data_IF_839822192851
#
_entry.id   IF_839822192851
#
_cell.length_a   1.000
_cell.length_b   1.000
_cell.length_c   1.000
_cell.angle_alpha   90.00
_cell.angle_beta   90.00
_cell.angle_gamma   90.00
#
_symmetry.space_group_name_H-M   'P 1'
#
loop_
_entity.id
_entity.type
_entity.pdbx_description
1 polymer ?
#
# COMPACT_ATOMS: atom_id res chain seq x y z
N UNK A 1 -22.31 -13.14 -16.18
CA UNK A 1 -21.07 -13.71 -15.90
C UNK A 1 -20.70 -14.39 -14.93
N UNK A 2 -20.18 -15.78 -14.89
CA UNK A 2 -20.06 -16.44 -14.18
C UNK A 2 -18.95 -16.18 -12.77
N UNK A 3 -18.82 -16.89 -11.69
CA UNK A 3 -18.37 -16.65 -10.29
C UNK A 3 -16.63 -16.71 -10.56
N UNK A 4 -16.31 -17.79 -11.98
CA UNK A 4 -15.08 -17.70 -11.86
C UNK A 4 -14.22 -16.60 -12.58
N UNK A 5 -15.10 -16.10 -13.90
CA UNK A 5 -14.78 -15.56 -14.86
C UNK A 5 -14.96 -13.84 -13.97
N UNK A 6 -15.93 -13.95 -13.25
CA UNK A 6 -15.61 -12.51 -12.33
C UNK A 6 -14.67 -12.18 -11.66
N UNK A 7 -14.23 -13.24 -10.79
CA UNK A 7 -12.82 -13.46 -10.20
C UNK A 7 -12.00 -12.90 -11.06
N UNK A 8 -11.51 -13.77 -12.00
CA UNK A 8 -10.61 -13.50 -12.78
C UNK A 8 -10.27 -11.83 -13.48
N UNK A 9 -11.46 -11.59 -14.00
CA UNK A 9 -11.61 -10.11 -14.28
C UNK A 9 -11.13 -8.93 -13.15
N UNK A 10 -11.80 -9.15 -11.99
CA UNK A 10 -10.96 -8.14 -10.94
C UNK A 10 -9.92 -8.37 -10.42
N UNK A 11 -9.12 -9.69 -10.58
CA UNK A 11 -8.20 -9.79 -10.11
C UNK A 11 -7.45 -9.49 -11.43
N UNK A 12 -7.44 -9.51 -12.46
CA UNK A 12 -6.59 -8.79 -13.55
C UNK A 12 -6.32 -7.21 -13.25
N UNK A 13 -7.46 -6.48 -12.74
CA UNK A 13 -8.00 -5.46 -12.97
C UNK A 13 -7.00 -4.76 -11.65
N UNK A 14 -6.91 -5.33 -10.74
CA UNK A 14 -6.42 -5.34 -9.26
C UNK A 14 -5.01 -4.97 -9.86
N UNK A 15 -4.51 -6.50 -10.32
CA UNK A 15 -3.12 -6.42 -10.97
C UNK A 15 -2.76 -5.41 -11.65
N UNK A 16 -2.91 -4.72 -12.82
CA UNK A 16 -2.92 -3.52 -14.04
C UNK A 16 -2.91 -2.43 -12.98
N UNK A 17 -3.70 -1.88 -11.90
CA UNK A 17 -4.05 -0.62 -11.19
C UNK A 17 -2.53 -1.25 -9.94
N UNK A 18 -2.20 -2.12 -9.60
CA UNK A 18 -0.54 -1.92 -8.95
C UNK A 18 0.62 -2.42 -9.72
N UNK A 19 0.31 -2.66 -11.04
CA UNK A 19 1.34 -2.36 -12.29
C UNK A 19 1.74 -1.18 -12.46
N UNK A 20 0.96 0.00 -12.86
CA UNK A 20 0.63 1.29 -12.87
C UNK A 20 0.94 2.20 -11.70
N UNK A 21 0.56 1.99 -10.75
CA UNK A 21 1.69 2.74 -9.74
C UNK A 21 2.72 2.48 -9.44
N UNK A 22 3.38 1.56 -9.83
CA UNK A 22 5.07 1.01 -10.14
C UNK A 22 5.75 1.54 -10.89
N UNK A 23 5.74 1.66 -11.99
CA UNK A 23 5.80 1.74 -13.18
C UNK A 23 6.04 3.25 -13.13
N UNK A 24 5.30 4.20 -12.53
CA UNK A 24 6.45 5.33 -12.25
C UNK A 24 7.45 5.48 -11.78
N UNK A 25 7.40 4.92 -10.43
CA UNK A 25 8.81 4.80 -9.66
C UNK A 25 10.20 4.46 -10.11
N UNK A 26 9.78 3.47 -11.50
CA UNK A 26 10.90 2.86 -12.08
C UNK A 26 11.15 3.81 -12.98
N UNK A 27 10.57 4.79 -13.94
CA UNK A 27 11.27 5.80 -14.46
C UNK A 27 11.59 7.14 -14.63
N UNK A 28 11.72 7.34 -12.82
CA UNK A 28 11.56 8.72 -12.33
C UNK A 28 13.39 9.12 -12.99
N UNK A 29 14.24 7.97 -13.20
CA UNK A 29 15.73 8.70 -13.62
C UNK A 29 15.08 9.31 -15.10
N UNK A 30 14.43 8.66 -15.90
CA UNK A 30 13.87 8.68 -17.75
C UNK A 30 13.04 10.01 -17.52
N UNK A 31 12.55 10.32 -16.69
CA UNK A 31 11.39 11.64 -16.39
C UNK A 31 12.05 12.98 -16.05
N UNK A 32 13.16 12.50 -15.00
CA UNK A 32 14.12 13.77 -14.42
C UNK A 32 14.70 13.98 -16.07
N UNK A 33 15.37 13.11 -16.76
CA UNK A 33 16.54 13.39 -17.77
C UNK A 33 15.46 14.43 -19.31
N UNK A 34 14.42 13.97 -19.41
CA UNK A 34 12.79 14.35 -20.12
C UNK A 34 12.80 16.02 -19.79
N UNK A 35 11.88 15.92 -18.89
CA UNK A 35 11.26 17.38 -18.54
C UNK A 35 12.39 18.22 -17.62
N UNK A 36 13.57 17.82 -17.38
CA UNK A 36 14.23 18.71 -16.43
C UNK A 36 13.66 19.11 -15.29
N UNK A 37 13.03 18.02 -14.39
CA UNK A 37 12.26 18.02 -13.31
C UNK A 37 12.80 17.50 -11.77
N UNK A 38 13.15 18.30 -10.56
CA UNK A 38 13.69 18.23 -9.73
C UNK A 38 13.02 16.92 -8.63
N UNK A 39 13.64 16.68 -7.75
CA UNK A 39 13.48 15.30 -7.34
C UNK A 39 12.09 15.60 -6.08
N UNK A 40 12.40 16.32 -5.77
CA UNK A 40 10.56 17.07 -4.87
C UNK A 40 9.62 17.14 -5.95
N UNK A 41 9.34 17.67 -7.65
CA UNK A 41 8.67 17.31 -8.51
C UNK A 41 8.20 15.60 -9.16
N UNK A 42 9.48 15.05 -8.54
CA UNK A 42 9.26 13.91 -8.76
C UNK A 42 8.29 12.89 -8.02
N UNK A 43 8.33 13.17 -6.91
CA UNK A 43 8.11 12.55 -5.63
C UNK A 43 6.72 13.45 -5.22
N UNK A 44 6.43 14.50 -6.17
CA UNK A 44 5.07 15.43 -5.69
C UNK A 44 4.10 14.38 -6.75
N UNK A 45 4.44 14.47 -7.90
CA UNK A 45 3.82 12.69 -8.74
C UNK A 45 3.11 11.43 -7.79
N UNK A 46 3.89 11.45 -7.60
CA UNK A 46 3.33 9.97 -6.48
C UNK A 46 2.74 10.53 -5.34
N UNK A 47 2.95 11.59 -4.83
CA UNK A 47 1.94 12.09 -3.82
C UNK A 47 0.59 12.90 -3.88
N UNK A 48 0.37 13.52 -5.17
CA UNK A 48 -0.79 13.69 -5.62
C UNK A 48 -1.83 12.49 -5.89
N UNK A 49 -0.55 11.36 -6.45
CA UNK A 49 -1.77 10.28 -6.68
C UNK A 49 -2.49 9.76 -5.66
N UNK A 50 -1.21 9.84 -4.37
CA UNK A 50 -2.31 8.94 -3.34
C UNK A 50 -3.13 10.30 -2.39
N UNK A 51 -2.67 11.45 -2.50
CA UNK A 51 -3.79 12.61 -1.82
C UNK A 51 -5.00 12.65 -2.33
N UNK A 52 -5.17 12.70 -3.76
CA UNK A 52 -6.43 12.46 -4.69
C UNK A 52 -7.31 11.13 -4.33
N UNK A 53 -6.67 10.08 -4.51
CA UNK A 53 -6.96 8.52 -3.98
C UNK A 53 -7.25 8.72 -3.04
N UNK A 54 -7.00 9.14 -1.92
CA UNK A 54 -7.29 9.04 -0.37
C UNK A 54 -8.77 9.81 -0.11
N UNK A 55 -8.69 11.12 -0.53
CA UNK A 55 -10.37 11.82 -0.65
C UNK A 55 -10.92 12.06 -1.55
N UNK A 56 -10.95 10.47 -2.94
CA UNK A 56 -11.70 10.05 -3.37
C UNK A 56 -12.45 9.22 -2.80
N UNK A 57 -11.82 8.13 -2.06
CA UNK A 57 -12.37 6.67 -1.74
C UNK A 57 -13.69 6.98 -1.05
N UNK A 58 -13.87 7.99 0.19
CA UNK A 58 -14.58 7.82 1.07
C UNK A 58 -16.14 8.62 -0.45
N UNK A 59 -16.14 9.20 -1.15
CA UNK A 59 -17.40 10.17 -1.90
C UNK A 59 -17.50 8.48 -2.46
N UNK A 60 -16.70 8.09 -3.39
CA UNK A 60 -16.79 6.76 -3.99
C UNK A 60 -17.63 5.48 -3.84
N UNK A 61 -17.26 5.29 -2.37
CA UNK A 61 -18.08 4.30 -1.65
C UNK A 61 -19.29 4.92 -1.29
N UNK A 62 -19.70 6.41 -0.84
CA UNK A 62 -20.87 6.84 -0.35
C UNK A 62 -22.12 6.66 -1.61
N UNK A 63 -21.08 6.89 -3.54
CA UNK A 63 -22.50 7.31 -4.10
C UNK A 63 -22.38 5.50 -4.56
N UNK A 64 -21.64 4.65 -4.51
CA UNK A 64 -21.50 3.26 -5.00
C UNK A 64 -22.15 2.23 -4.39
N UNK A 65 -22.71 2.35 -3.38
CA UNK A 65 -23.28 2.14 -2.05
C UNK A 65 -25.33 2.57 -2.68
N UNK A 66 -25.11 3.27 -3.20
CA UNK A 66 -26.67 3.97 -3.49
C UNK A 66 -27.34 4.03 -4.89
N UNK A 67 -25.64 3.09 -6.52
CA UNK A 67 -26.08 2.96 -7.66
C UNK A 67 -25.56 1.60 -7.47
N UNK A 68 -25.64 1.75 -9.26
CA UNK A 68 -25.01 0.98 -9.85
C UNK A 68 -23.50 0.02 -9.48
N UNK A 69 -22.97 -0.84 -8.67
CA UNK A 69 -21.48 -0.72 -8.11
C UNK A 69 -20.82 -1.25 -9.57
N UNK A 70 -21.49 -2.35 -10.60
CA UNK A 70 -20.63 -2.56 -11.33
C UNK A 70 -20.22 -1.53 -12.31
N UNK A 71 -20.90 -0.19 -13.01
CA UNK A 71 -20.55 0.93 -13.41
C UNK A 71 -19.30 1.41 -12.85
N UNK A 72 -19.52 1.57 -11.68
CA UNK A 72 -18.35 2.37 -10.86
C UNK A 72 -17.11 1.59 -10.95
N UNK A 73 -17.09 0.10 -11.07
CA UNK A 73 -16.01 -0.51 -11.25
C UNK A 73 -15.09 -0.64 -12.41
N UNK A 74 -16.11 -0.48 -13.83
CA UNK A 74 -15.37 -0.17 -15.29
C UNK A 74 -15.31 1.14 -15.55
N UNK A 75 -16.36 1.89 -15.22
CA UNK A 75 -15.79 3.35 -15.09
C UNK A 75 -14.54 4.12 -14.54
N UNK A 76 -14.37 3.40 -13.36
CA UNK A 76 -13.09 3.78 -12.85
C UNK A 76 -11.67 3.12 -13.24
N UNK A 77 -12.24 1.82 -14.02
CA UNK A 77 -11.18 1.50 -14.59
C UNK A 77 -10.61 2.30 -16.41
N UNK A 78 -11.66 2.65 -16.46
CA UNK A 78 -11.63 3.20 -17.93
C UNK A 78 -10.75 4.68 -17.54
N UNK A 79 -10.96 5.03 -16.56
CA UNK A 79 -10.80 6.92 -16.13
C UNK A 79 -9.36 6.32 -15.46
N UNK A 80 -8.70 5.80 -14.78
CA UNK A 80 -7.22 6.26 -14.28
C UNK A 80 -6.44 4.94 -15.71
N UNK A 81 -6.78 3.76 -16.77
CA UNK A 81 -6.34 3.65 -17.80
C UNK A 81 -6.23 4.75 -18.75
N UNK A 82 -7.11 5.43 -18.77
CA UNK A 82 -7.31 6.51 -19.73
C UNK A 82 -6.24 7.89 -19.16
N UNK A 83 -6.16 7.85 -18.25
CA UNK A 83 -4.81 8.95 -17.49
C UNK A 83 -3.92 8.14 -17.36
N UNK A 84 -3.42 7.62 -17.31
CA UNK A 84 -2.33 6.44 -17.26
C UNK A 84 -1.38 6.66 -18.62
N UNK A 85 -2.79 6.22 -19.69
CA UNK A 85 -2.40 6.31 -21.29
C UNK A 85 -1.88 7.50 -21.41
N UNK A 86 -2.45 9.08 -20.89
CA UNK A 86 -2.74 10.46 -21.62
C UNK A 86 -1.22 10.72 -21.24
N UNK A 87 -0.93 10.22 -19.78
CA UNK A 87 0.72 10.31 -19.42
C UNK A 87 1.84 10.27 -20.39
N UNK A 88 1.33 9.47 -21.17
CA UNK A 88 2.56 9.39 -22.16
C UNK A 88 2.53 10.41 -23.66
N UNK A 89 1.51 11.17 -23.14
CA UNK A 89 1.54 12.30 -24.22
C UNK A 89 1.79 13.80 -23.92
N UNK A 90 2.02 14.00 -22.83
CA UNK A 90 1.85 14.85 -21.84
C UNK A 90 3.58 15.77 -22.29
N UNK A 91 3.26 17.02 -22.01
CA UNK A 91 4.59 17.86 -23.03
C UNK A 91 5.18 18.32 -21.74
N UNK A 92 5.06 18.63 -20.06
CA UNK A 92 5.40 19.19 -19.73
C UNK A 92 4.94 18.70 -17.78
N UNK A 93 5.36 19.54 -17.17
CA UNK A 93 5.16 18.60 -15.69
C UNK A 93 3.46 18.59 -14.82
N UNK A 94 3.22 19.74 -15.35
CA UNK A 94 1.55 20.31 -14.74
C UNK A 94 0.57 19.57 -15.56
N UNK A 95 0.89 19.32 -16.98
CA UNK A 95 0.16 18.31 -17.17
C UNK A 95 0.24 16.52 -16.51
N UNK A 96 1.39 15.97 -16.20
CA UNK A 96 1.72 15.12 -16.15
C UNK A 96 1.06 14.89 -14.38
N UNK A 97 0.94 16.28 -13.45
CA UNK A 97 0.61 16.25 -12.61
C UNK A 97 -0.56 15.90 -12.24
N UNK A 98 -1.64 16.74 -13.20
CA UNK A 98 -2.51 16.42 -13.39
C UNK A 98 -3.51 14.82 -13.77
N UNK A 99 -2.59 14.42 -14.93
CA UNK A 99 -2.92 12.75 -14.63
C UNK A 99 -2.68 12.23 -13.84
N UNK A 100 -1.81 12.41 -13.15
CA UNK A 100 -1.65 11.48 -11.81
C UNK A 100 -2.81 11.99 -11.10
N UNK A 101 -3.05 12.73 -10.77
CA UNK A 101 -4.15 13.32 -9.80
C UNK A 101 -5.51 12.37 -10.13
N UNK A 102 -5.64 12.18 -11.89
CA UNK A 102 -6.47 11.93 -12.53
C UNK A 102 -7.04 10.15 -12.22
N UNK A 103 -5.73 9.68 -12.16
CA UNK A 103 -5.11 8.20 -12.14
C UNK A 103 -5.70 7.63 -10.61
N UNK A 104 -5.63 8.65 -9.63
CA UNK A 104 -6.34 8.51 -7.99
C UNK A 104 -7.48 8.68 -8.25
N UNK A 105 -8.45 9.30 -9.19
CA UNK A 105 -9.68 9.26 -8.81
C UNK A 105 -10.17 7.71 -9.22
N UNK A 106 -9.80 7.63 -10.63
CA UNK A 106 -10.02 5.80 -11.65
C UNK A 106 -9.85 4.80 -10.31
N UNK A 107 -8.42 4.84 -9.66
CA UNK A 107 -8.34 3.84 -8.66
C UNK A 107 -8.66 3.78 -7.15
N UNK A 108 -8.96 5.25 -6.92
CA UNK A 108 -9.96 5.03 -5.11
C UNK A 108 -11.24 4.27 -5.75
N UNK A 109 -11.83 4.71 -7.10
CA UNK A 109 -13.44 3.80 -7.53
C UNK A 109 -13.10 2.56 -7.76
N UNK A 110 -12.71 2.10 -7.94
CA UNK A 110 -12.09 0.44 -8.08
C UNK A 110 -11.62 -0.31 -6.90
N UNK A 111 -11.08 0.06 -6.22
CA UNK A 111 -10.08 -0.41 -4.95
C UNK A 111 -11.35 -0.43 -4.13
N UNK A 112 -11.52 0.61 -4.09
CA UNK A 112 -12.93 0.77 -2.85
C UNK A 112 -13.91 -0.31 -2.82
N UNK A 113 -14.66 -0.76 -4.28
CA UNK A 113 -15.72 -1.43 -4.68
C UNK A 113 -15.54 -2.84 -4.78
N UNK A 114 -14.38 -3.44 -4.89
CA UNK A 114 -13.99 -4.27 -5.88
C UNK A 114 -14.04 -5.64 -5.19
N UNK A 115 -13.39 -5.25 -3.40
CA UNK A 115 -13.02 -6.33 -2.68
C UNK A 115 -14.46 -6.84 -1.81
N UNK A 116 -15.31 -5.50 -1.56
CA UNK A 116 -16.73 -6.04 -1.17
C UNK A 116 -17.32 -6.42 -2.13
N UNK A 117 -17.42 -5.76 -3.27
CA UNK A 117 -18.14 -6.69 -4.55
C UNK A 117 -17.82 -7.99 -4.92
N UNK A 118 -16.26 -8.23 -5.04
CA UNK A 118 -16.32 -9.92 -4.86
C UNK A 118 -16.75 -10.37 -3.61
N UNK A 119 -16.39 -10.32 -2.24
CA UNK A 119 -17.07 -11.08 -1.06
C UNK A 119 -18.65 -11.38 -1.01
N UNK A 120 -19.50 -10.40 -1.84
CA UNK A 120 -20.66 -10.39 -1.92
C UNK A 120 -21.53 -11.91 -2.92
N UNK A 121 -20.48 -11.85 -3.96
CA UNK A 121 -20.51 -12.54 -5.23
C UNK A 121 -20.06 -14.03 -5.00
N UNK A 122 -19.52 -14.39 -3.81
CA UNK A 122 -19.24 -15.32 -3.20
C UNK A 122 -19.58 -16.09 -2.03
N UNK A 123 -19.89 -17.69 -1.84
CA UNK A 123 -19.87 -18.20 -0.80
C UNK A 123 -19.11 -17.75 0.50
N UNK A 124 -20.05 -17.97 1.53
CA UNK A 124 -19.42 -17.45 2.57
C UNK A 124 -17.97 -18.25 2.97
N UNK A 125 -18.10 -19.33 2.56
CA UNK A 125 -17.02 -20.78 3.02
C UNK A 125 -15.96 -19.97 2.07
N UNK A 126 -16.04 -19.76 1.18
CA UNK A 126 -15.02 -19.54 0.34
C UNK A 126 -14.35 -18.00 -0.19
N UNK A 127 -15.18 -17.32 1.03
CA UNK A 127 -14.39 -15.54 0.82
C UNK A 127 -12.91 -15.28 1.31
N UNK A 128 -12.64 -15.79 2.42
CA UNK A 128 -11.23 -15.54 3.04
C UNK A 128 -10.10 -16.35 2.11
N UNK A 129 -10.84 -17.28 1.43
CA UNK A 129 -9.64 -18.12 0.27
C UNK A 129 -9.19 -17.08 -0.97
N UNK A 130 -10.65 -16.48 -1.13
CA UNK A 130 -10.64 -15.54 -2.99
C UNK A 130 -10.26 -14.43 -2.43
N UNK A 131 -10.39 -13.37 -1.44
CA UNK A 131 -9.71 -12.52 -0.95
C UNK A 131 -8.44 -12.24 -0.85
N UNK A 132 -7.91 -13.80 -0.20
CA UNK A 132 -6.33 -14.07 -0.11
C UNK A 132 -5.94 -14.08 -1.65
N UNK A 133 -6.29 -14.92 -2.16
CA UNK A 133 -5.70 -14.68 -3.76
C UNK A 133 -6.27 -13.68 -4.57
N UNK A 134 -7.03 -12.72 -4.22
CA UNK A 134 -7.15 -11.29 -4.79
C UNK A 134 -6.16 -10.32 -4.20
N UNK A 135 -5.67 -10.50 -3.12
CA UNK A 135 -4.28 -9.83 -2.62
C UNK A 135 -3.21 -9.74 -3.34
N UNK A 136 -3.16 -11.23 -3.70
CA UNK A 136 -1.75 -11.84 -4.23
C UNK A 136 -1.75 -10.66 -5.81
N UNK A 137 -2.60 -9.40 -5.90
CA UNK A 137 -2.48 -9.03 -7.26
C UNK A 137 -1.49 -7.64 -7.22
N UNK A 138 -1.14 -7.21 -5.38
CA UNK A 138 -0.34 -6.38 -4.54
C UNK A 138 0.97 -6.81 -4.93
N UNK A 139 1.31 -7.86 -4.45
CA UNK A 139 2.84 -8.17 -4.50
C UNK A 139 3.36 -8.28 -6.33
N UNK A 140 2.86 -8.89 -6.71
CA UNK A 140 2.76 -9.26 -7.90
C UNK A 140 3.00 -8.05 -9.17
N UNK A 141 2.08 -7.57 -8.76
CA UNK A 141 1.44 -6.38 -9.40
C UNK A 141 2.60 -5.19 -9.72
N UNK A 142 2.95 -5.35 -8.31
CA UNK A 142 3.95 -4.41 -7.65
C UNK A 142 5.81 -4.64 -8.22
N UNK A 143 5.83 -5.93 -8.46
CA UNK A 143 6.86 -6.31 -9.08
C UNK A 143 6.85 -6.09 -9.94
N UNK A 144 5.96 -6.83 -11.49
CA UNK A 144 5.93 -6.66 -12.76
C UNK A 144 5.70 -5.08 -13.07
N UNK A 145 4.80 -4.29 -11.93
CA UNK A 145 5.58 -2.49 -12.47
C UNK A 145 6.66 -1.94 -12.64
N UNK A 146 7.70 -2.63 -11.26
CA UNK A 146 8.90 -2.35 -11.38
C UNK A 146 9.50 -2.85 -12.84
N UNK A 147 9.34 -4.17 -13.06
CA UNK A 147 10.13 -4.48 -13.91
C UNK A 147 9.48 -4.20 -15.45
N UNK A 148 8.09 -3.45 -15.42
CA UNK A 148 7.69 -3.18 -16.88
C UNK A 148 8.02 -1.97 -16.88
N UNK A 149 7.96 -1.26 -16.03
CA UNK A 149 8.73 0.37 -15.89
C UNK A 149 9.96 -0.01 -16.59
N UNK A 150 11.18 -0.42 -16.17
CA UNK A 150 12.24 -0.57 -16.05
C UNK A 150 12.69 -1.12 -17.68
N UNK A 151 12.17 -2.47 -18.00
CA UNK A 151 12.47 -2.59 -19.19
C UNK A 151 11.89 -1.57 -20.23
N UNK A 152 10.81 -1.44 -20.24
CA UNK A 152 10.06 -0.46 -21.25
C UNK A 152 10.62 0.85 -21.46
N UNK A 153 10.97 1.38 -20.21
CA UNK A 153 11.15 2.49 -20.07
C UNK A 153 12.47 2.71 -20.68
N UNK A 154 13.99 1.79 -20.13
CA UNK A 154 14.86 1.58 -21.15
C UNK A 154 15.02 1.85 -22.62
N UNK A 155 14.04 0.97 -22.84
CA UNK A 155 14.36 0.53 -24.41
C UNK A 155 13.35 1.12 -25.18
N UNK A 156 12.47 1.86 -24.89
CA UNK A 156 11.29 2.85 -25.36
C UNK A 156 10.72 3.99 -24.83
N UNK A 157 11.60 4.08 -23.79
CA UNK A 157 10.95 5.28 -23.05
C UNK A 157 10.25 5.58 -22.41
N UNK A 158 9.84 6.31 -21.37
CA UNK A 158 9.29 6.13 -20.16
C UNK A 158 7.35 6.08 -20.51
N UNK A 159 7.26 6.96 -21.62
CA UNK A 159 6.36 7.62 -22.36
C UNK A 159 5.47 5.87 -22.91
N UNK A 160 6.48 5.29 -23.30
CA UNK A 160 5.53 3.99 -23.84
C UNK A 160 5.48 2.75 -22.63
N UNK A 161 6.08 3.34 -21.47
CA UNK A 161 5.90 2.55 -20.48
C UNK A 161 4.13 2.67 -19.98
N UNK A 162 3.79 3.95 -20.26
CA UNK A 162 2.76 4.41 -19.36
C UNK A 162 1.79 3.86 -20.42
N UNK A 163 1.83 4.27 -21.87
CA UNK A 163 1.29 3.26 -23.06
C UNK A 163 1.19 2.22 -22.83
N UNK A 164 2.02 1.21 -22.65
CA UNK A 164 1.76 -0.30 -22.76
C UNK A 164 0.83 -0.97 -21.27
N UNK A 165 1.35 -0.22 -20.35
CA UNK A 165 0.24 -0.57 -19.00
C UNK A 165 -1.12 0.05 -18.77
N UNK A 166 -1.33 1.15 -19.49
CA UNK A 166 -2.46 1.89 -19.71
C UNK A 166 -3.75 0.97 -20.69
N UNK A 167 -3.00 0.49 -21.47
CA UNK A 167 -3.72 -0.53 -22.63
C UNK A 167 -4.82 -1.47 -22.43
N UNK A 168 -4.39 -2.46 -21.39
CA UNK A 168 -5.21 -3.78 -20.92
C UNK A 168 -6.51 -3.38 -19.50
N UNK A 169 -5.84 -2.25 -19.16
CA UNK A 169 -6.74 -1.44 -17.89
C UNK A 169 -8.09 -0.91 -18.87
N UNK A 170 -7.71 -0.15 -19.78
CA UNK A 170 -8.86 0.11 -21.05
C UNK A 170 -9.53 -0.88 -21.41
N UNK A 171 -9.09 -1.94 -21.83
CA UNK A 171 -9.95 -3.49 -22.36
C UNK A 171 -10.36 -3.87 -20.96
N UNK A 172 -10.08 -4.34 -20.30
CA UNK A 172 -10.36 -4.76 -18.97
C UNK A 172 -11.53 -3.95 -18.61
N UNK A 173 -11.00 -2.65 -18.32
CA UNK A 173 -12.19 -1.49 -17.80
C UNK A 173 -13.46 -1.45 -18.73
N UNK A 174 -13.31 -1.67 -20.31
CA UNK A 174 -15.15 -1.57 -21.07
C UNK A 174 -15.48 -3.05 -20.54
N UNK A 175 -14.94 -4.39 -20.14
CA UNK A 175 -15.06 -5.73 -20.38
C UNK A 175 -16.26 -5.70 -19.02
N UNK A 176 -15.40 -4.62 -18.07
CA UNK A 176 -16.04 -4.70 -16.56
C UNK A 176 -17.40 -4.29 -16.84
N UNK A 177 -17.77 -3.14 -17.69
CA UNK A 177 -18.55 -2.15 -18.10
C UNK A 177 -20.08 -3.05 -18.95
N UNK A 178 -19.60 -3.68 -19.14
CA UNK A 178 -20.31 -4.70 -20.39
C UNK A 178 -20.62 -5.98 -19.65
N UNK A 179 -19.90 -6.81 -19.44
CA UNK A 179 -19.81 -7.67 -18.63
C UNK A 179 -20.39 -8.01 -17.34
N UNK A 180 -20.28 -7.48 -16.38
CA UNK A 180 -20.52 -7.62 -14.70
C UNK A 180 -21.71 -7.01 -14.84
N UNK A 181 -22.72 -7.90 -14.68
CA UNK A 181 -24.06 -7.86 -13.85
C UNK A 181 -24.39 -7.31 -12.58
N UNK A 182 -24.63 -6.74 -11.55
CA UNK A 182 -24.91 -6.52 -10.32
C UNK A 182 -26.18 -7.16 -9.98
N UNK A 183 -26.29 -8.00 -9.44
CA UNK A 183 -27.33 -9.52 -8.78
C UNK A 183 -27.62 -8.52 -7.71
N UNK A 184 -26.84 -8.28 -7.32
CA UNK A 184 -27.12 -8.09 -5.46
C UNK A 184 -27.61 -6.59 -5.34
N UNK A 185 -29.29 -6.53 -4.54
CA UNK A 185 -29.74 -5.79 -4.10
C UNK A 185 -29.35 -5.24 -3.04
N UNK A 186 -29.46 -4.04 -2.65
CA UNK A 186 -29.35 -3.10 -1.06
C UNK A 186 -29.57 -3.75 -0.12
N UNK A 187 -29.79 -5.36 0.96
CA UNK A 187 -30.20 -5.16 1.89
C UNK A 187 -29.19 -4.81 3.26
N UNK A 188 -28.48 -3.94 3.41
CA UNK A 188 -27.95 -3.13 4.51
C UNK A 188 -29.46 -2.48 4.96
N UNK A 189 -29.63 -3.73 6.53
CA UNK A 189 -30.22 -2.91 7.04
C UNK A 189 -29.98 -1.80 7.88
N UNK A 190 -30.55 -0.31 7.95
CA UNK A 190 -30.27 0.63 8.63
C UNK A 190 -29.69 0.73 10.00
N UNK A 191 -29.60 -0.61 10.58
CA UNK A 191 -29.02 -0.87 12.15
C UNK A 191 -27.48 -1.07 12.02
N UNK A 192 -26.83 -1.73 10.96
CA UNK A 192 -25.27 -1.73 10.73
C UNK A 192 -24.65 -0.15 10.16
N UNK A 193 -25.15 0.78 10.17
CA UNK A 193 -24.36 1.77 9.87
C UNK A 193 -23.73 2.64 11.01
N UNK A 194 -22.51 2.42 10.69
CA UNK A 194 -21.42 3.43 11.63
C UNK A 194 -22.38 4.70 12.28
N UNK A 195 -22.01 4.76 13.73
CA UNK A 195 -22.63 5.86 13.89
C UNK A 195 -20.85 7.17 14.26
N UNK A 196 -21.94 8.48 14.54
CA UNK A 196 -20.73 9.60 14.66
C UNK A 196 -19.76 9.02 15.94
N UNK A 197 -20.68 8.96 17.10
CA UNK A 197 -20.50 8.43 18.18
C UNK A 197 -19.08 6.83 18.22
N UNK A 198 -19.42 6.13 17.05
CA UNK A 198 -18.34 4.94 16.70
C UNK A 198 -17.08 5.56 16.48
N UNK A 199 -16.79 6.59 15.68
CA UNK A 199 -15.68 6.92 15.34
C UNK A 199 -14.97 7.85 16.68
N UNK A 200 -15.66 8.46 17.65
CA UNK A 200 -15.30 9.21 18.62
C UNK A 200 -14.60 7.89 19.67
N UNK A 201 -15.29 6.89 19.85
CA UNK A 201 -15.15 6.16 20.06
C UNK A 201 -13.31 5.49 19.94
N UNK A 202 -13.15 5.13 18.89
CA UNK A 202 -11.90 4.85 18.24
C UNK A 202 -10.64 5.68 18.51
N UNK A 203 -11.17 7.33 18.50
CA UNK A 203 -10.16 7.98 18.12
C UNK A 203 -9.97 8.21 20.07
N UNK A 204 -10.98 7.81 20.86
CA UNK A 204 -10.18 8.01 22.24
C UNK A 204 -9.29 6.60 22.42
N UNK A 205 -9.58 5.92 22.23
CA UNK A 205 -8.74 4.89 22.49
C UNK A 205 -7.27 5.05 21.89
N UNK A 206 -6.54 5.40 23.06
CA UNK A 206 -5.07 5.89 22.92
C UNK A 206 -4.14 4.15 22.10
N UNK A 207 -4.45 3.33 23.07
CA UNK A 207 -3.76 1.78 22.28
C UNK A 207 -3.58 1.96 20.91
N UNK A 208 -5.31 2.16 20.45
CA UNK A 208 -5.55 2.48 18.90
C UNK A 208 -4.72 3.57 18.05
N UNK A 209 -4.67 4.37 18.40
CA UNK A 209 -4.53 5.45 17.67
C UNK A 209 -2.69 5.49 17.73
N UNK A 210 -2.35 4.94 18.41
CA UNK A 210 -0.56 5.09 18.43
C UNK A 210 -0.40 3.97 18.21
N UNK A 211 -0.73 2.66 17.47
CA UNK A 211 -0.87 1.78 16.71
C UNK A 211 -1.00 2.22 15.39
N UNK A 212 -1.86 2.84 14.90
CA UNK A 212 -2.33 3.40 13.69
C UNK A 212 -1.26 4.56 13.49
N UNK A 213 -0.58 5.26 14.08
CA UNK A 213 0.76 6.12 14.02
C UNK A 213 2.17 5.45 14.02
N UNK A 214 2.30 3.97 14.51
CA UNK A 214 2.92 3.31 14.56
C UNK A 214 3.45 2.59 12.91
N UNK A 215 1.77 2.34 12.58
CA UNK A 215 1.80 1.65 11.19
C UNK A 215 2.30 2.77 10.07
N UNK A 216 1.74 3.82 10.53
CA UNK A 216 1.45 5.02 9.09
C UNK A 216 3.39 5.60 8.76
N UNK A 217 4.25 5.47 10.22
CA UNK A 217 5.70 5.36 10.41
C UNK A 217 6.25 4.60 9.38
N UNK A 218 5.52 3.10 10.08
CA UNK A 218 6.52 1.78 8.89
C UNK A 218 6.09 2.25 7.26
N UNK A 219 4.49 3.12 7.08
CA UNK A 219 4.30 2.89 5.49
C UNK A 219 4.99 4.15 5.13
N UNK A 220 5.79 5.53 6.27
CA UNK A 220 6.08 5.88 5.52
C UNK A 220 7.73 5.56 4.66
N UNK A 221 8.43 4.96 5.43
CA UNK A 221 9.73 3.96 5.07
C UNK A 221 9.10 3.18 3.72
N UNK A 222 8.38 2.67 3.84
CA UNK A 222 8.43 2.31 2.84
C UNK A 222 7.38 2.57 1.55
N UNK A 223 6.83 3.33 1.39
CA UNK A 223 6.42 4.56 0.47
C UNK A 223 7.49 5.12 0.05
N UNK A 224 8.33 5.84 0.58
CA UNK A 224 9.70 6.23 0.84
C UNK A 224 10.72 5.23 0.46
N UNK A 225 10.82 4.23 0.23
CA UNK A 225 11.81 3.24 -0.39
C UNK A 225 11.67 3.03 -1.49
N UNK A 226 9.71 2.82 -1.67
CA UNK A 226 9.31 2.05 -2.72
C UNK A 226 9.47 2.80 -4.24
N UNK A 227 9.57 4.92 -3.65
CA UNK A 227 9.73 5.57 -4.61
C UNK A 227 11.12 5.81 -4.95
N UNK A 228 11.92 5.49 -4.47
CA UNK A 228 13.15 6.16 -4.70
C UNK A 228 13.98 5.22 -4.37
N UNK A 229 13.99 4.15 -4.11
CA UNK A 229 15.38 3.41 -4.19
C UNK A 229 16.01 2.65 -5.79
N UNK A 230 14.38 2.14 -6.68
CA UNK A 230 15.57 2.46 -7.65
C UNK A 230 15.99 3.53 -8.64
N UNK A 231 15.69 4.36 -8.46
CA UNK A 231 16.61 5.75 -8.47
C UNK A 231 17.89 6.02 -8.22
N UNK A 232 17.59 5.57 -6.35
CA UNK A 232 19.05 5.43 -5.79
C UNK A 232 19.82 4.02 -6.68
N UNK A 233 19.36 2.90 -6.74
CA UNK A 233 20.47 1.86 -7.44
C UNK A 233 20.58 2.32 -9.06
N UNK A 234 19.99 3.67 -9.55
CA UNK A 234 20.51 3.71 -10.59
C UNK A 234 21.60 4.58 -11.11
N UNK A 235 21.42 5.78 -9.77
CA UNK A 235 22.18 6.88 -9.53
C UNK A 235 23.84 6.74 -8.65
N UNK A 236 23.31 5.89 -7.94
CA UNK A 236 24.94 5.74 -6.82
C UNK A 236 25.71 4.16 -7.17
N UNK A 237 24.72 3.27 -7.91
CA UNK A 237 25.41 1.44 -8.34
C UNK A 237 25.40 1.75 -9.67
N UNK A 238 25.09 2.13 -10.52
CA UNK A 238 25.13 2.52 -12.00
C UNK A 238 24.47 1.32 -12.63
N UNK A 239 23.40 1.08 -11.90
CA UNK A 239 22.02 0.50 -12.94
C UNK A 239 21.63 1.13 -13.77
N UNK A 240 21.68 0.31 -14.64
CA UNK A 240 20.31 0.83 -15.94
C UNK A 240 19.13 0.35 -15.35
N UNK A 241 18.14 1.57 -15.66
CA UNK A 241 16.60 1.37 -15.16
C UNK A 241 15.76 0.29 -15.56
N UNK A 242 16.25 -0.27 -16.32
CA UNK A 242 15.79 -2.00 -15.82
C UNK A 242 16.49 -2.99 -14.86
N UNK A 243 17.61 -2.58 -14.87
CA UNK A 243 18.24 -3.47 -14.07
C UNK A 243 17.81 -3.14 -12.32
N UNK A 244 17.62 -1.80 -11.89
CA UNK A 244 16.87 -0.79 -10.65
C UNK A 244 15.79 -1.65 -10.42
N UNK A 245 14.67 -1.56 -11.43
CA UNK A 245 13.17 -2.23 -11.89
C UNK A 245 13.63 -3.60 -11.53
N UNK A 246 13.84 -4.14 -12.10
CA UNK A 246 14.31 -5.92 -11.77
C UNK A 246 14.33 -5.95 -10.53
N UNK A 247 15.44 -5.65 -9.91
CA UNK A 247 16.41 -6.04 -8.69
C UNK A 247 15.78 -5.62 -7.24
N UNK A 248 14.83 -4.44 -7.58
CA UNK A 248 13.99 -3.66 -6.44
C UNK A 248 12.81 -4.63 -6.63
N UNK A 249 12.19 -4.75 -7.59
CA UNK A 249 11.10 -5.37 -7.78
C UNK A 249 11.10 -6.89 -6.98
N UNK A 250 11.89 -7.84 -7.45
CA UNK A 250 12.27 -8.70 -6.97
C UNK A 250 12.39 -9.05 -5.28
N UNK A 251 13.14 -7.94 -4.73
CA UNK A 251 13.65 -7.82 -3.50
C UNK A 251 12.30 -7.47 -2.99
N UNK A 252 11.73 -6.51 -3.22
CA UNK A 252 9.91 -6.46 -2.58
C UNK A 252 9.00 -7.39 -2.37
N UNK A 253 9.63 -8.24 -3.40
CA UNK A 253 8.36 -9.96 -3.71
C UNK A 253 9.15 -10.80 -2.39
N UNK A 254 10.22 -11.09 -3.06
CA UNK A 254 11.11 -12.44 -1.77
C UNK A 254 10.91 -11.16 -0.67
N UNK A 255 11.55 -10.67 -0.75
CA UNK A 255 11.74 -10.08 1.29
C UNK A 255 10.39 -9.77 1.33
N UNK A 256 9.78 -9.26 0.86
CA UNK A 256 8.07 -8.95 1.12
C UNK A 256 7.28 -10.43 2.01
N UNK A 257 7.16 -10.82 1.04
CA UNK A 257 6.29 -12.23 1.49
C UNK A 257 7.49 -13.09 2.30
N UNK A 258 8.44 -13.07 2.44
CA UNK A 258 9.37 -13.61 3.97
C UNK A 258 8.85 -12.86 5.16
N UNK A 259 9.33 -11.54 4.95
CA UNK A 259 9.04 -10.40 6.23
C UNK A 259 7.56 -10.94 6.64
N UNK A 260 6.33 -11.01 5.52
CA UNK A 260 5.13 -11.35 6.52
C UNK A 260 4.63 -12.20 7.00
N UNK A 261 5.19 -13.25 6.49
CA UNK A 261 5.17 -14.79 7.01
C UNK A 261 5.75 -14.98 8.26
N UNK A 262 7.22 -14.32 8.40
CA UNK A 262 8.22 -14.52 9.30
C UNK A 262 7.16 -13.98 10.61
N UNK A 263 6.50 -12.55 10.11
CA UNK A 263 6.11 -12.07 10.87
C UNK A 263 4.65 -12.63 11.88
N UNK A 264 3.95 -12.93 10.77
CA UNK A 264 3.08 -13.80 11.23
C UNK A 264 3.62 -15.05 12.60
N UNK A 265 4.56 -15.93 12.09
CA UNK A 265 4.88 -17.26 12.71
C UNK A 265 5.15 -16.99 13.90
N UNK A 266 6.41 -15.73 14.60
CA UNK A 266 6.73 -15.09 15.20
C UNK A 266 6.15 -14.28 16.45
N UNK A 267 5.05 -13.45 15.76
CA UNK A 267 3.91 -13.35 16.46
C UNK A 267 3.50 -14.21 17.39
N UNK A 268 2.57 -15.40 16.79
CA UNK A 268 2.00 -16.53 16.95
C UNK A 268 2.65 -17.47 17.84
N UNK A 269 3.80 -17.29 18.13
CA UNK A 269 4.32 -18.47 19.11
C UNK A 269 4.98 -17.47 20.26
N UNK A 270 4.92 -16.34 19.94
CA UNK A 270 4.89 -14.95 21.44
C UNK A 270 4.24 -15.46 21.96
N UNK A 271 3.31 -15.18 21.13
CA UNK A 271 1.73 -15.18 22.12
C UNK A 271 1.05 -16.29 22.79
N UNK A 272 1.88 -17.26 22.71
CA UNK A 272 2.27 -18.76 23.64
C UNK A 272 2.60 -18.11 25.10
N UNK A 273 3.73 -16.87 25.17
CA UNK A 273 4.69 -16.41 25.98
C UNK A 273 3.93 -15.24 26.72
N UNK A 274 3.08 -14.26 26.06
CA UNK A 274 2.85 -13.28 26.57
C UNK A 274 1.62 -12.25 25.44
N UNK A 275 0.70 -11.65 26.39
CA UNK A 275 -0.30 -11.17 25.78
C UNK A 275 0.16 -9.84 25.05
N UNK A 276 1.24 -9.44 24.72
CA UNK A 276 1.89 -8.40 24.20
C UNK A 276 2.61 -8.72 23.00
N UNK A 277 2.78 -10.39 22.60
CA UNK A 277 3.21 -11.00 21.35
C UNK A 277 3.25 -9.63 19.94
N UNK A 278 1.93 -9.39 19.52
CA UNK A 278 2.11 -8.89 18.50
C UNK A 278 2.89 -7.09 18.47
N UNK A 279 2.59 -6.11 19.49
CA UNK A 279 3.87 -5.65 20.31
C UNK A 279 5.19 -5.13 20.16
N UNK A 280 5.46 -6.63 21.08
CA UNK A 280 6.71 -7.03 20.69
C UNK A 280 7.58 -7.15 19.19
N UNK A 281 6.43 -7.89 18.56
CA UNK A 281 7.06 -8.37 17.00
C UNK A 281 7.16 -7.08 16.10
N UNK A 282 6.28 -6.28 16.37
CA UNK A 282 6.19 -4.64 15.73
C UNK A 282 7.34 -4.50 15.86
N UNK A 283 7.72 -3.92 17.76
CA UNK A 283 8.91 -3.22 18.22
C UNK A 283 10.11 -3.86 17.16
N UNK A 284 10.72 -5.07 17.68
CA UNK A 284 11.59 -5.67 16.85
C UNK A 284 11.66 -5.67 15.75
N UNK A 285 10.62 -5.52 15.10
CA UNK A 285 11.01 -5.41 13.44
C UNK A 285 11.10 -3.77 13.01
N UNK A 286 10.69 -3.37 13.79
CA UNK A 286 11.11 -1.54 13.21
C UNK A 286 12.36 -1.43 14.19
N UNK A 287 13.05 -1.72 15.00
CA UNK A 287 13.96 -1.10 15.74
C UNK A 287 15.10 -2.26 14.74
N UNK A 288 15.07 -3.43 14.26
CA UNK A 288 16.09 -3.94 13.56
C UNK A 288 15.85 -3.11 11.98
N UNK A 289 14.74 -2.87 11.41
CA UNK A 289 14.81 -2.08 10.30
C UNK A 289 16.29 -1.36 9.77
N UNK A 290 15.91 -0.23 11.31
CA UNK A 290 16.93 1.17 11.29
C UNK A 290 18.04 1.04 10.81
N UNK A 291 18.76 -0.09 11.87
CA UNK A 291 20.56 -0.46 11.04
C UNK A 291 20.42 -1.29 10.04
N UNK A 292 19.66 -2.02 9.50
CA UNK A 292 19.84 -2.65 7.78
C UNK A 292 19.51 -1.96 6.86
N UNK A 293 18.67 -0.87 6.99
CA UNK A 293 18.52 0.34 5.97
C UNK A 293 19.17 1.34 6.16
N UNK A 294 20.15 1.81 7.17
CA UNK A 294 20.96 2.50 7.15
C UNK A 294 22.38 2.32 6.94
N UNK A 295 22.94 0.88 7.58
CA UNK A 295 23.74 0.65 7.17
C UNK A 295 24.17 -0.21 5.63
N UNK A 296 23.23 0.29 4.66
CA UNK A 296 23.04 0.02 3.72
C UNK A 296 23.28 0.84 2.87
N UNK A 297 23.04 2.17 3.49
CA UNK A 297 23.30 3.46 3.07
C UNK A 297 25.12 3.50 3.35
N UNK A 298 25.43 3.58 4.20
CA UNK A 298 26.73 3.27 4.36
C UNK A 298 27.78 2.59 3.36
N UNK A 299 27.23 1.14 2.82
CA UNK A 299 28.30 0.04 2.54
C UNK A 299 28.81 0.66 1.28
N UNK A 300 30.32 0.49 1.34
CA UNK A 300 31.00 1.02 0.22
C UNK A 300 30.41 -0.53 -0.80
N UNK A 301 30.48 -2.04 -0.23
CA UNK A 301 30.10 -2.67 -1.37
C UNK A 301 28.62 -3.50 -1.86
N UNK A 302 28.51 -3.10 -3.25
CA UNK A 302 27.35 -3.80 -3.98
C UNK A 302 26.76 -4.71 -2.88
N UNK A 303 27.11 -5.92 -3.09
CA UNK A 303 26.36 -7.02 -2.37
C UNK A 303 26.09 -7.11 -0.87
N UNK A 304 27.47 -6.64 -0.27
CA UNK A 304 26.31 -6.04 1.38
C UNK A 304 25.73 -5.36 1.39
N UNK A 305 25.40 -4.51 1.13
CA UNK A 305 24.54 -3.41 0.47
C UNK A 305 23.29 -3.89 0.55
N UNK A 306 22.97 -4.47 -1.14
CA UNK A 306 21.76 -5.30 -1.20
C UNK A 306 21.25 -6.29 -0.10
N UNK A 307 21.89 -7.28 0.43
CA UNK A 307 21.58 -7.98 1.48
C UNK A 307 21.16 -6.82 2.89
N UNK A 308 21.69 -6.07 3.31
CA UNK A 308 21.55 -5.14 3.90
C UNK A 308 19.93 -4.59 3.74
N UNK A 309 20.15 -4.12 2.74
CA UNK A 309 18.17 -3.36 2.37
C UNK A 309 17.32 -4.75 2.15
N UNK A 310 17.98 -5.98 1.52
CA UNK A 310 17.02 -7.17 1.88
C UNK A 310 16.56 -7.38 3.27
N UNK A 311 17.52 -7.78 4.14
CA UNK A 311 17.26 -7.56 5.20
C UNK A 311 16.06 -6.38 6.27
N UNK A 312 16.28 -4.69 5.42
CA UNK A 312 15.59 -4.07 6.12
C UNK A 312 13.98 -4.50 5.41
N UNK A 313 14.02 -4.70 3.95
CA UNK A 313 12.74 -5.15 3.70
C UNK A 313 11.85 -5.91 4.56
N UNK A 314 12.83 -6.75 4.73
CA UNK A 314 12.04 -8.01 5.07
C UNK A 314 11.33 -7.46 6.82
N UNK A 315 12.15 -6.47 7.79
CA UNK A 315 11.82 -6.08 8.72
C UNK A 315 10.88 -4.74 8.72
N UNK A 316 10.66 -4.22 7.52
CA UNK A 316 9.31 -3.43 7.50
C UNK A 316 8.36 -4.23 6.79
N UNK A 317 8.54 -5.43 6.32
CA UNK A 317 6.67 -6.24 6.05
C UNK A 317 6.44 -6.83 7.23
N UNK A 318 7.44 -7.30 8.25
CA UNK A 318 7.17 -8.56 9.17
C UNK A 318 6.17 -7.82 10.35
N UNK A 319 5.97 -6.87 10.80
CA UNK A 319 4.63 -6.26 11.79
C UNK A 319 3.78 -6.05 10.50
N UNK A 320 3.22 -6.38 9.60
CA UNK A 320 1.83 -6.28 8.59
C UNK A 320 0.82 -7.89 8.99
N UNK A 321 1.38 -8.64 9.55
CA UNK A 321 0.49 -9.65 10.07
C UNK A 321 -0.20 -9.23 11.94
N UNK A 322 1.03 -8.81 12.81
CA UNK A 322 1.19 -8.56 13.93
C UNK A 322 0.22 -6.91 14.20
N UNK A 323 0.12 -5.91 13.26
CA UNK A 323 -0.49 -4.86 13.29
C UNK A 323 -2.18 -5.37 13.29
N UNK A 324 -2.22 -5.92 12.36
CA UNK A 324 -3.70 -6.18 11.89
C UNK A 324 -4.34 -7.12 12.78
N UNK A 325 -3.65 -8.26 13.65
CA UNK A 325 -4.35 -8.50 14.29
C UNK A 325 -4.09 -7.97 15.95
N UNK A 326 -2.90 -6.85 16.15
CA UNK A 326 -3.09 -5.78 17.15
C UNK A 326 -4.80 -4.95 17.08
N UNK A 327 -5.26 -5.03 16.04
CA UNK A 327 -5.65 -3.89 15.72
C UNK A 327 -7.27 -4.64 15.66
N UNK A 328 -7.69 -5.57 15.61
CA UNK A 328 -8.32 -6.50 15.92
C UNK A 328 -8.22 -6.67 17.34
N UNK A 329 -7.32 -7.02 18.13
CA UNK A 329 -7.42 -7.46 19.57
C UNK A 329 -7.78 -5.63 20.32
N UNK A 330 -7.72 -4.94 19.77
CA UNK A 330 -7.96 -3.69 20.64
C UNK A 330 -9.13 -3.06 20.17
N UNK A 331 -10.33 -3.51 19.79
CA UNK A 331 -11.57 -3.11 18.69
C UNK A 331 -12.30 -3.84 18.99
N UNK A 332 -13.58 -3.20 19.59
CA UNK A 332 -14.74 -4.40 19.29
C UNK A 332 -15.43 -4.61 18.27
N UNK A 333 -15.78 -6.02 18.03
CA UNK A 333 -16.60 -6.32 16.70
C UNK A 333 -17.68 -5.23 15.97
N UNK A 334 -18.17 -4.59 16.62
CA UNK A 334 -18.92 -3.69 15.92
C UNK A 334 -18.67 -2.50 14.90
N UNK A 335 -17.16 -1.98 15.54
CA UNK A 335 -16.06 -0.96 15.15
C UNK A 335 -15.14 -1.17 14.25
N UNK A 336 -14.72 -3.22 14.00
CA UNK A 336 -13.46 -3.66 13.45
C UNK A 336 -13.63 -2.70 11.80
N UNK A 337 -14.79 -2.66 10.87
CA UNK A 337 -14.46 -2.73 9.88
C UNK A 337 -13.77 -0.96 9.71
N UNK A 338 -14.52 0.05 10.34
CA UNK A 338 -14.65 1.22 10.87
C UNK A 338 -13.29 1.58 10.88
N UNK A 339 -12.19 0.81 12.42
CA UNK A 339 -11.18 1.09 12.85
C UNK A 339 -9.99 0.40 11.82
N UNK A 340 -10.40 0.19 10.97
CA UNK A 340 -9.33 -0.29 9.48
C UNK A 340 -9.51 0.80 8.60
N UNK A 341 -10.63 0.94 8.23
CA UNK A 341 -10.72 2.36 7.24
C UNK A 341 -9.90 3.75 7.81
N UNK A 342 -10.02 4.05 9.36
CA UNK A 342 -9.77 4.86 10.17
C UNK A 342 -8.14 4.52 10.08
N UNK A 343 -7.55 3.29 10.44
CA UNK A 343 -5.82 2.90 10.26
C UNK A 343 -5.55 3.45 8.75
N UNK A 344 -6.26 2.72 7.53
CA UNK A 344 -5.75 3.16 6.22
C UNK A 344 -6.05 4.33 5.43
N UNK A 345 -6.59 5.36 6.56
CA UNK A 345 -6.59 6.77 6.59
C UNK A 345 -5.43 7.23 6.85
N UNK A 346 -5.55 7.30 7.82
CA UNK A 346 -3.77 7.33 8.43
C UNK A 346 -2.70 7.13 8.12
N UNK A 347 -2.61 6.08 7.82
CA UNK A 347 -1.09 5.14 6.97
C UNK A 347 -0.90 5.77 5.62
N UNK A 348 -2.59 6.30 5.18
CA UNK A 348 -1.84 7.19 3.65
C UNK A 348 -1.90 8.35 3.98
N UNK A 349 -2.52 9.10 5.04
CA UNK A 349 -2.33 10.52 4.98
C UNK A 349 -0.82 10.94 5.37
N UNK A 350 -0.01 10.20 6.42
CA UNK A 350 0.81 10.41 7.26
C UNK A 350 1.74 9.30 6.83
N UNK A 351 1.97 9.19 5.85
CA UNK A 351 2.79 8.08 5.25
C UNK A 351 3.21 7.90 4.19
N UNK A 352 2.65 7.14 3.18
CA UNK A 352 3.14 7.03 1.25
C UNK A 352 2.03 8.30 0.98
N UNK A 353 1.86 9.10 1.44
CA UNK A 353 1.07 9.91 0.78
C UNK A 353 2.11 11.28 0.54
N UNK A 354 2.86 11.23 1.76
CA UNK A 354 3.52 12.62 2.62
C UNK A 354 5.15 11.95 2.25
N UNK A 355 5.90 10.17 2.12
CA UNK A 355 7.08 10.23 2.35
C UNK A 355 7.65 10.41 0.35
N UNK A 356 7.13 10.34 -0.46
CA UNK A 356 7.73 10.74 -1.51
C UNK A 356 8.52 12.19 -1.64
N UNK A 357 7.36 13.05 -1.59
CA UNK A 357 7.51 14.37 -1.62
C UNK A 357 8.76 14.92 -0.79
N UNK A 358 8.88 14.56 0.79
CA UNK A 358 9.68 14.74 1.21
C UNK A 358 10.65 14.04 1.37
N UNK A 359 10.78 13.06 0.86
CA UNK A 359 12.37 12.73 0.78
C UNK A 359 13.13 12.87 -0.68
N UNK A 360 12.08 13.43 -1.71
CA UNK A 360 12.36 14.48 -3.04
C UNK A 360 12.91 16.01 -2.82
N UNK A 361 12.49 16.63 -1.60
CA UNK A 361 12.85 17.77 -1.06
C UNK A 361 13.84 17.32 -0.53
N UNK A 362 14.27 16.32 0.35
CA UNK A 362 15.33 15.76 1.83
C UNK A 362 16.37 16.15 0.25
N UNK A 363 16.50 15.23 -0.65
CA UNK A 363 17.38 14.53 -1.86
C UNK A 363 17.82 15.98 -2.74
N UNK A 364 16.82 16.84 -2.96
CA UNK A 364 17.23 18.23 -3.49
C UNK A 364 18.01 19.56 -2.57
N UNK A 365 17.91 19.26 -1.32
CA UNK A 365 18.67 19.93 -0.05
C UNK A 365 20.01 19.00 -0.14
N UNK A 366 20.13 18.00 0.65
CA UNK A 366 21.32 17.03 0.83
C UNK A 366 21.84 15.94 0.13
N UNK A 367 21.47 15.72 -1.29
CA UNK A 367 21.32 14.81 -2.09
C UNK A 367 20.83 13.53 -1.59
N UNK A 368 20.11 12.11 -2.49
CA UNK A 368 19.66 11.34 -2.43
C UNK A 368 19.61 10.05 -1.34
N UNK A 369 21.39 10.06 -1.01
CA UNK A 369 22.07 9.12 0.09
C UNK A 369 21.19 9.90 1.04
N UNK A 370 21.01 10.74 1.41
CA UNK A 370 20.83 11.46 2.76
C UNK A 370 19.03 11.11 2.84
N UNK A 371 18.45 11.45 1.59
CA UNK A 371 17.44 11.74 1.70
C UNK A 371 16.70 9.89 2.11
N UNK A 372 17.44 8.77 1.33
CA UNK A 372 17.18 7.63 1.77
C UNK A 372 17.35 7.27 3.42
N UNK A 373 19.23 7.49 3.68
CA UNK A 373 18.85 7.88 5.47
C UNK A 373 17.94 8.16 6.21
N UNK A 374 17.40 9.56 6.15
CA UNK A 374 16.40 9.86 6.54
C UNK A 374 14.91 9.06 6.76
N UNK A 375 14.61 9.01 5.60
CA UNK A 375 13.93 7.26 5.50
C UNK A 375 13.81 6.45 6.51
N UNK A 376 15.40 5.82 6.55
CA UNK A 376 15.47 4.62 7.53
C UNK A 376 14.89 5.46 9.29
N UNK A 377 15.46 6.49 9.64
CA UNK A 377 14.96 7.16 10.75
C UNK A 377 13.48 7.34 10.99
N UNK A 378 12.83 6.93 9.97
CA UNK A 378 11.05 7.21 10.60
C UNK A 378 10.71 5.65 10.62
N UNK A 379 11.38 4.37 10.78
CA UNK A 379 10.69 3.74 11.59
C UNK A 379 10.96 3.77 13.40
N UNK A 380 12.08 4.92 14.03
CA UNK A 380 12.47 4.61 15.06
C UNK A 380 10.84 5.89 15.90
N UNK A 381 10.64 6.61 15.06
CA UNK A 381 9.29 7.12 15.62
C UNK A 381 7.97 5.95 16.07
N UNK A 382 8.19 4.99 14.62
CA UNK A 382 6.89 3.81 14.66
C UNK A 382 7.77 3.02 16.11
N UNK A 383 8.53 2.35 16.62
CA UNK A 383 9.05 2.47 17.50
C UNK A 383 8.19 2.17 19.15
N UNK A 384 8.85 3.92 18.78
CA UNK A 384 8.00 4.82 20.27
C UNK A 384 6.80 4.24 20.17
N UNK A 385 5.70 4.75 19.09
CA UNK A 385 4.25 4.70 18.84
C UNK A 385 4.00 3.06 19.27
N UNK A 386 4.77 2.60 18.95
CA UNK A 386 4.58 0.87 19.46
C UNK A 386 4.63 0.39 20.55
N UNK A 387 5.50 0.82 21.32
CA UNK A 387 5.64 1.02 22.76
C UNK A 387 4.93 1.60 24.03
N UNK A 388 3.91 3.08 23.05
CA UNK A 388 3.05 4.06 24.00
C UNK A 388 1.98 3.06 23.77
N UNK A 389 1.53 2.42 22.22
CA UNK A 389 0.21 1.67 22.27
C UNK A 389 0.48 0.45 22.58
N UNK A 390 1.11 -0.32 23.61
CA UNK A 390 1.60 -1.77 24.06
C UNK A 390 1.59 -0.92 25.92
N UNK A 391 1.76 -0.06 25.91
CA UNK A 391 1.39 0.56 27.30
C UNK A 391 0.02 0.66 27.55
N UNK A 392 -0.54 1.70 26.79
CA UNK A 392 -2.11 1.52 27.05
C UNK A 392 -2.84 0.48 26.45
N UNK A 393 -2.71 -0.37 25.54
CA UNK A 393 -3.11 -1.84 25.64
C UNK A 393 -2.54 -2.06 27.04
N UNK A 394 -1.73 -2.55 27.76
CA UNK A 394 -2.28 -3.22 28.89
C UNK A 394 -2.69 -2.79 29.85
N UNK A 395 -2.27 -1.33 30.18
CA UNK A 395 -3.44 -0.15 31.02
C UNK A 395 -5.55 -1.04 31.13
N UNK A 396 -5.18 -0.75 29.41
CA UNK A 396 -6.87 -1.42 29.61
C UNK A 396 -7.13 -2.16 30.01
N UNK A 397 -6.81 -3.27 30.23
CA UNK A 397 -6.59 -4.91 30.13
C UNK A 397 -7.72 -5.72 29.15
N UNK A 398 -8.08 -4.59 27.86
CA UNK A 398 -8.64 -5.50 26.81
C UNK A 398 -7.81 -6.49 25.98
N UNK A 399 -6.38 -6.62 26.00
CA UNK A 399 -5.89 -7.31 25.06
C UNK A 399 -5.79 -8.37 26.14
N UNK A 400 -6.05 -9.19 27.65
CA UNK A 400 -5.95 -10.21 28.44
C UNK A 400 -7.08 -10.33 27.92
N UNK A 401 -8.65 -9.93 28.18
CA UNK A 401 -9.89 -10.18 27.79
C UNK A 401 -10.03 -10.89 26.74
N UNK A 402 -9.60 -10.12 25.33
CA UNK A 402 -9.39 -11.09 23.90
C UNK A 402 -9.01 -12.07 24.14
N UNK A 403 -7.88 -12.04 24.39
CA UNK A 403 -7.19 -13.51 24.55
C UNK A 403 -6.87 -14.68 25.21
N UNK A 404 -7.79 -14.28 26.60
CA UNK A 404 -7.92 -14.96 27.35
C UNK A 404 -9.39 -16.29 26.80
N UNK A 405 -9.57 -17.44 26.42
CA UNK A 405 -10.32 -17.87 25.95
C UNK A 405 -11.57 -18.27 26.82
N UNK A 406 -12.76 -17.92 26.55
CA UNK A 406 -14.22 -17.88 27.17
C UNK A 406 -14.37 -19.01 27.59
N UNK A 407 -14.07 -19.59 28.93
CA UNK A 407 -14.42 -20.21 29.46
C UNK A 407 -16.47 -20.64 29.06
N UNK A 408 -16.35 -21.67 28.22
CA UNK A 408 -17.95 -22.45 27.98
C UNK A 408 -18.66 -22.56 29.68
N UNK A 409 -19.23 -21.25 29.50
CA UNK A 409 -20.22 -21.50 31.41
C UNK A 409 -21.15 -22.26 30.13
N UNK A 410 -21.14 -23.14 30.66
CA UNK A 410 -22.30 -24.64 30.74
C UNK A 410 -23.65 -24.04 30.82
#
# INVERSE_FOLDING_TARGET
>A
MNAKKLFWLLFLLNLFNYIDRQVLFSVFPLLQADLHITDTQLGTLASVFMLVYMLYAPLVGYFADRTQRQKWIGASALIWSAATMACAWVKNYAALLAARGLIGVGEAGFTTIAQPFLAENFPKEKRATLLAYFALALPIGSALGYLAGGVIGQHWGWRAAFMLVGVPGLFLGLLALTRIKDTFRLTQSPRDRARRVDYLILLRNKAFIFLCLAHAMGTFALGGFSAWLPTYFHRFWGFSVSRAGLVFGAMVVVCGALGTFLGGKLADKLLKKTHLAYFITIFASFLLAFPFAAGAVFCAKLLPALLLLAGGIVCIFLPMGPISAALVALTRTRVRSMAFAVNIFIIHALGDAVSPVLLGKASDIWGLKTAILFCSFAVLPACLFTLCSAWFARKSGRLREYLTPKTETK
#
